data_IF_894568106782
#
_entry.id   IF_894568106782
#
_cell.length_a   1.000
_cell.length_b   1.000
_cell.length_c   1.000
_cell.angle_alpha   90.00
_cell.angle_beta   90.00
_cell.angle_gamma   90.00
#
_symmetry.space_group_name_H-M   'P 1'
#
loop_
_entity.id
_entity.type
_entity.pdbx_description
1 polymer ?
#
# COMPACT_ATOMS: atom_id res chain seq x y z
N UNK A 1 17.88 4.95 2.46
CA UNK A 1 18.14 4.55 4.12
C UNK A 1 17.70 5.81 5.08
N UNK A 2 18.35 6.54 5.11
CA UNK A 2 18.73 7.40 5.54
C UNK A 2 17.65 8.23 5.72
N UNK A 3 16.90 9.03 4.65
CA UNK A 3 15.86 9.50 4.20
C UNK A 3 14.77 9.00 4.68
N UNK A 4 14.29 7.44 4.53
CA UNK A 4 13.13 7.23 4.97
C UNK A 4 12.89 7.30 6.42
N UNK A 5 14.51 6.95 7.45
CA UNK A 5 14.47 6.94 9.01
C UNK A 5 13.49 8.45 9.12
N UNK A 6 14.42 9.60 8.28
CA UNK A 6 14.59 10.86 8.62
C UNK A 6 12.90 10.98 8.43
N UNK A 7 11.94 10.72 7.35
CA UNK A 7 10.79 11.34 6.82
C UNK A 7 9.75 10.53 8.33
N UNK A 8 10.35 9.55 8.62
CA UNK A 8 9.56 8.83 9.56
C UNK A 8 9.19 9.17 11.06
N UNK A 9 10.87 9.71 11.62
CA UNK A 9 11.14 10.44 12.74
C UNK A 9 10.18 11.79 12.34
N UNK A 10 10.78 12.06 11.11
CA UNK A 10 9.58 13.79 10.56
C UNK A 10 8.04 13.74 11.48
N UNK A 11 7.69 12.61 10.41
CA UNK A 11 5.88 12.32 10.45
C UNK A 11 5.70 11.69 11.87
N UNK A 12 6.55 11.10 12.92
CA UNK A 12 6.32 10.68 14.37
C UNK A 12 6.25 12.11 14.71
N UNK A 13 7.32 12.52 15.00
CA UNK A 13 7.36 13.94 15.81
C UNK A 13 6.18 15.32 15.14
N UNK A 14 5.61 15.56 14.27
CA UNK A 14 4.82 15.91 13.90
C UNK A 14 3.27 15.41 14.09
N UNK A 15 3.03 14.16 14.72
CA UNK A 15 1.61 14.06 14.66
C UNK A 15 1.64 13.71 16.38
N UNK A 16 0.41 13.90 16.93
CA UNK A 16 0.47 13.69 18.14
C UNK A 16 -1.40 13.02 18.27
N UNK A 17 -1.51 12.08 19.45
CA UNK A 17 -2.92 11.87 19.95
C UNK A 17 -2.94 12.74 21.17
N UNK A 18 -3.95 12.91 22.16
CA UNK A 18 -4.26 13.47 23.04
C UNK A 18 -3.21 13.77 23.78
N UNK A 19 -2.57 15.14 23.48
CA UNK A 19 -0.86 15.63 23.41
C UNK A 19 -0.01 14.88 23.70
N UNK A 20 -0.28 13.39 23.22
CA UNK A 20 1.16 12.60 23.14
C UNK A 20 1.59 12.75 22.18
N UNK A 21 3.01 12.72 21.96
CA UNK A 21 3.73 12.75 20.62
C UNK A 21 3.75 11.32 20.11
N UNK A 22 4.27 11.01 18.69
CA UNK A 22 4.62 9.76 18.27
C UNK A 22 5.82 10.11 18.05
N UNK A 23 6.79 9.12 18.56
CA UNK A 23 8.67 9.06 18.35
C UNK A 23 8.74 7.92 17.26
N UNK A 24 9.91 7.50 16.82
CA UNK A 24 10.26 7.04 15.74
C UNK A 24 11.80 6.51 16.06
N UNK A 25 12.52 4.85 16.31
CA UNK A 25 13.77 4.68 16.27
C UNK A 25 14.53 5.06 15.29
N UNK A 26 15.64 6.18 15.42
CA UNK A 26 16.85 7.02 14.81
C UNK A 26 17.98 5.98 14.83
N UNK A 27 17.97 4.83 14.93
CA UNK A 27 19.38 4.22 14.94
C UNK A 27 18.89 2.61 14.00
N UNK A 28 17.67 3.02 13.43
CA UNK A 28 17.06 2.09 12.67
C UNK A 28 17.64 2.05 11.10
N UNK A 29 18.58 3.05 11.05
CA UNK A 29 19.26 3.22 9.42
C UNK A 29 19.54 1.84 8.78
N UNK A 30 20.42 1.07 9.43
CA UNK A 30 21.09 -0.37 8.68
C UNK A 30 19.51 -1.57 8.82
N UNK A 31 18.91 -1.49 9.27
CA UNK A 31 17.74 -1.67 9.02
C UNK A 31 16.76 -1.34 7.84
N UNK A 32 16.73 -0.23 7.81
CA UNK A 32 16.03 0.38 6.69
C UNK A 32 17.18 0.35 5.49
N UNK A 33 18.28 0.50 5.37
CA UNK A 33 18.91 0.13 4.36
C UNK A 33 18.82 -1.54 3.94
N UNK A 34 18.70 -2.38 4.93
CA UNK A 34 18.25 -3.96 3.78
C UNK A 34 17.18 -3.75 3.90
N UNK A 35 16.20 -3.26 4.44
CA UNK A 35 14.54 -3.50 3.70
C UNK A 35 14.12 -2.31 2.32
N UNK A 36 15.15 -1.33 2.30
CA UNK A 36 14.49 -0.96 1.23
C UNK A 36 15.15 -0.33 -0.05
N UNK A 37 16.52 -0.89 0.02
CA UNK A 37 17.49 -0.82 -0.76
C UNK A 37 17.91 -2.98 -1.21
N UNK A 38 18.44 -3.04 -0.12
CA UNK A 38 19.00 -4.23 -0.48
C UNK A 38 18.24 -5.66 -0.90
N UNK A 39 17.19 -5.43 -0.26
CA UNK A 39 15.93 -6.52 -0.60
C UNK A 39 15.18 -6.18 -1.82
N UNK A 40 14.80 -4.82 -2.20
CA UNK A 40 14.44 -4.89 -3.50
C UNK A 40 15.37 -4.69 -4.75
N UNK A 41 16.50 -4.77 -4.33
CA UNK A 41 17.68 -4.67 -5.54
C UNK A 41 18.31 -6.72 -5.65
N UNK A 42 17.71 -7.37 -4.56
CA UNK A 42 17.42 -8.90 -4.66
C UNK A 42 16.65 -8.88 -5.46
N UNK A 43 15.07 -8.79 -5.03
CA UNK A 43 13.88 -9.07 -5.61
C UNK A 43 14.13 -9.28 -7.14
N UNK A 44 14.86 -8.16 -7.96
CA UNK A 44 15.28 -8.49 -9.98
C UNK A 44 15.70 -9.47 -9.78
N UNK A 45 16.36 -10.06 -9.35
CA UNK A 45 16.84 -11.44 -9.53
C UNK A 45 15.51 -12.56 -9.15
N UNK A 46 14.58 -12.58 -8.07
CA UNK A 46 13.86 -13.44 -8.05
C UNK A 46 12.50 -13.20 -8.55
N UNK A 47 12.52 -12.54 -9.66
CA UNK A 47 11.18 -12.61 -10.60
C UNK A 47 10.29 -11.70 -9.07
N UNK A 48 10.53 -11.23 -8.07
CA UNK A 48 9.87 -10.47 -8.02
C UNK A 48 8.71 -11.32 -6.59
N UNK A 49 9.24 -12.66 -6.51
CA UNK A 49 8.88 -13.50 -5.20
C UNK A 49 9.57 -13.31 -3.86
N UNK A 50 10.29 -12.60 -3.90
CA UNK A 50 10.66 -11.65 -2.27
C UNK A 50 10.01 -10.54 -2.18
N UNK A 51 8.93 -10.13 -3.19
CA UNK A 51 7.88 -8.93 -2.26
C UNK A 51 7.13 -9.39 -1.59
N UNK A 52 6.49 -10.42 -1.09
CA UNK A 52 5.81 -10.70 0.42
C UNK A 52 6.83 -10.66 1.46
N UNK A 53 8.05 -10.89 1.38
CA UNK A 53 9.16 -10.68 2.72
C UNK A 53 9.82 -9.45 2.59
N UNK A 54 9.78 -8.54 1.52
CA UNK A 54 10.13 -6.87 1.22
C UNK A 54 8.66 -6.51 2.28
N UNK A 55 7.49 -6.79 1.61
CA UNK A 55 6.32 -6.19 2.35
C UNK A 55 6.33 -6.29 4.13
N UNK A 56 6.85 -7.74 4.54
CA UNK A 56 6.65 -7.86 5.79
C UNK A 56 7.74 -7.40 6.41
N UNK A 57 8.99 -7.40 6.45
CA UNK A 57 9.97 -6.61 6.49
C UNK A 57 9.86 -5.07 6.79
N UNK A 58 9.08 -4.15 5.29
CA UNK A 58 8.58 -3.18 5.28
C UNK A 58 7.39 -2.49 6.49
N UNK A 59 6.19 -3.59 6.66
CA UNK A 59 5.75 -2.93 7.36
C UNK A 59 6.31 -3.75 9.31
N UNK A 60 7.00 -4.53 9.44
CA UNK A 60 7.69 -4.57 10.50
C UNK A 60 8.49 -3.48 11.00
N UNK A 61 9.36 -3.04 10.41
CA UNK A 61 10.36 -1.95 9.92
C UNK A 61 9.33 -0.41 10.51
N UNK A 62 8.40 -0.58 10.00
CA UNK A 62 7.36 1.01 10.01
C UNK A 62 7.04 1.00 12.03
N UNK A 63 6.34 -0.52 12.30
CA UNK A 63 5.56 -0.32 13.28
C UNK A 63 6.47 -1.06 14.57
N UNK A 64 7.56 -1.81 13.87
CA UNK A 64 8.25 -1.50 15.76
C UNK A 64 9.28 -1.09 16.18
N UNK A 65 9.97 0.17 15.26
CA UNK A 65 10.29 1.21 15.66
C UNK A 65 9.26 2.49 15.79
N UNK A 66 8.19 2.08 15.74
CA UNK A 66 7.53 3.26 16.40
C UNK A 66 6.89 3.21 17.73
N UNK A 67 6.86 4.20 18.18
CA UNK A 67 6.20 4.63 19.62
C UNK A 67 5.81 6.17 20.07
N UNK A 68 4.65 5.45 21.04
CA UNK A 68 3.33 6.74 21.50
C UNK A 68 3.67 7.03 22.94
N UNK A 69 4.57 8.36 23.14
CA UNK A 69 5.01 8.38 24.41
C UNK A 69 6.21 7.63 24.35
N UNK A 70 6.42 7.04 25.73
CA UNK A 70 6.93 5.95 26.40
C UNK A 70 6.78 4.69 25.58
N UNK A 71 5.45 4.28 24.86
CA UNK A 71 5.03 2.77 25.00
C UNK A 71 5.46 2.59 23.25
N UNK A 72 6.46 1.60 23.46
CA UNK A 72 6.69 1.20 21.87
C UNK A 72 5.31 -0.11 20.97
N UNK A 73 5.52 0.63 20.08
CA UNK A 73 4.44 -0.86 19.26
C UNK A 73 5.06 -1.81 19.02
N UNK A 74 4.28 -3.27 19.32
CA UNK A 74 4.44 -4.27 18.87
C UNK A 74 4.02 -4.81 17.75
N UNK A 75 4.70 -5.82 16.82
CA UNK A 75 4.02 -6.58 15.89
C UNK A 75 4.26 -7.98 15.63
N UNK A 76 3.21 -9.14 15.17
CA UNK A 76 3.27 -10.18 16.08
C UNK A 76 2.77 -10.23 14.63
N UNK A 77 3.34 -9.99 13.38
CA UNK A 77 2.45 -10.93 11.92
C UNK A 77 3.33 -11.92 11.93
N UNK A 78 2.77 -12.93 11.19
CA UNK A 78 3.40 -14.12 10.22
C UNK A 78 3.14 -14.12 8.80
N UNK A 79 4.79 -14.22 8.19
CA UNK A 79 5.17 -13.95 7.43
C UNK A 79 4.40 -15.01 6.07
N UNK A 80 3.54 -16.20 6.35
CA UNK A 80 2.84 -16.94 5.69
C UNK A 80 1.86 -16.25 5.59
N UNK A 81 1.22 -15.12 6.05
CA UNK A 81 -0.16 -14.74 6.16
C UNK A 81 0.23 -13.47 4.18
N UNK A 82 1.95 -12.86 4.22
CA UNK A 82 1.99 -12.31 3.45
C UNK A 82 2.19 -12.79 1.83
N UNK A 83 2.78 -13.79 2.15
CA UNK A 83 2.71 -14.61 0.87
C UNK A 83 1.27 -15.42 0.34
N UNK A 84 0.34 -15.93 1.63
CA UNK A 84 -0.82 -16.09 1.38
C UNK A 84 -1.34 -14.87 0.28
N UNK A 85 -2.07 -13.57 0.88
CA UNK A 85 -2.10 -12.47 0.24
C UNK A 85 -1.94 -12.03 -1.01
N UNK A 86 -0.24 -12.95 -1.51
CA UNK A 86 0.25 -12.52 -2.75
C UNK A 86 -0.27 -13.41 -3.65
N UNK A 87 -0.36 -14.82 -3.32
CA UNK A 87 -0.64 -15.74 -3.88
C UNK A 87 -2.39 -15.87 -4.18
N UNK A 88 -3.31 -15.31 -3.78
CA UNK A 88 -4.70 -14.93 -3.14
C UNK A 88 -5.07 -13.79 -4.60
N UNK A 89 -4.07 -12.90 -4.16
CA UNK A 89 -4.31 -11.54 -5.23
C UNK A 89 -3.66 -11.68 -6.83
N UNK A 90 -2.68 -12.98 -6.86
CA UNK A 90 -1.85 -13.53 -7.77
C UNK A 90 -3.31 -14.70 -8.78
N UNK A 91 -3.99 -14.98 -7.81
CA UNK A 91 -4.92 -16.01 -8.21
C UNK A 91 -5.78 -15.32 -8.78
N UNK A 92 -6.43 -14.23 -7.66
CA UNK A 92 -7.89 -13.39 -9.05
C UNK A 92 -7.14 -12.61 -9.70
N UNK A 93 -5.67 -12.17 -10.48
CA UNK A 93 -5.42 -11.68 -11.00
C UNK A 93 -5.49 -12.81 -12.53
N UNK A 94 -5.25 -13.86 -12.54
CA UNK A 94 -4.80 -14.91 -13.36
C UNK A 94 -6.10 -15.63 -13.61
N UNK A 95 -7.27 -15.74 -12.40
CA UNK A 95 -8.68 -15.85 -12.75
C UNK A 95 -9.18 -14.62 -13.25
N UNK A 96 -8.78 -13.51 -13.46
CA UNK A 96 -9.79 -12.32 -14.70
C UNK A 96 -8.90 -12.98 -15.97
N UNK A 97 -7.59 -12.84 -15.93
CA UNK A 97 -6.91 -12.80 -17.36
C UNK A 97 -7.81 -14.33 -18.10
N UNK A 98 -7.89 -15.60 -17.76
CA UNK A 98 -8.37 -16.69 -17.49
C UNK A 98 -10.10 -16.46 -18.36
N UNK A 99 -10.52 -16.01 -17.41
CA UNK A 99 -11.86 -15.69 -17.64
C UNK A 99 -11.83 -14.62 -18.93
N UNK A 100 -11.17 -13.54 -19.36
CA UNK A 100 -11.33 -12.14 -20.46
C UNK A 100 -10.64 -13.35 -21.53
N UNK A 101 -9.43 -14.27 -21.55
CA UNK A 101 -8.87 -15.53 -22.42
C UNK A 101 -10.03 -16.29 -23.03
N UNK A 102 -10.76 -16.74 -21.98
CA UNK A 102 -12.16 -17.72 -22.62
C UNK A 102 -13.11 -16.62 -23.36
N UNK A 103 -13.36 -15.81 -22.43
CA UNK A 103 -14.47 -15.28 -23.63
C UNK A 103 -14.19 -14.50 -24.73
N UNK A 104 -12.69 -14.31 -24.97
CA UNK A 104 -12.24 -13.43 -26.58
C UNK A 104 -12.04 -14.97 -26.86
N UNK A 105 -11.57 -15.90 -26.35
CA UNK A 105 -11.65 -17.41 -27.49
C UNK A 105 -13.17 -17.86 -27.59
N UNK A 106 -13.91 -18.10 -27.24
CA UNK A 106 -15.15 -17.94 -27.46
C UNK A 106 -15.84 -16.87 -28.57
N UNK A 107 -15.33 -15.62 -28.62
CA UNK A 107 -15.98 -14.85 -29.55
C UNK A 107 -15.17 -15.07 -31.05
N UNK A 108 -14.00 -15.46 -30.78
CA UNK A 108 -13.39 -15.74 -32.02
C UNK A 108 -14.00 -16.89 -32.79
N UNK A 109 -14.22 -17.88 -32.02
CA UNK A 109 -14.58 -19.79 -32.45
C UNK A 109 -16.11 -19.06 -33.33
N UNK A 110 -16.55 -17.97 -32.79
CA UNK A 110 -18.20 -17.50 -33.85
C UNK A 110 -18.26 -17.08 -35.24
N UNK A 111 -16.25 -16.72 -35.56
CA UNK A 111 -16.25 -16.01 -36.65
C UNK A 111 -15.82 -17.36 -37.83
N UNK A 112 -15.69 -18.87 -37.26
CA UNK A 112 -15.53 -19.51 -37.87
C UNK A 112 -16.30 -20.32 -39.07
N UNK A 113 -17.55 -19.79 -38.79
CA UNK A 113 -18.79 -20.11 -39.76
C UNK A 113 -19.08 -19.41 -41.15
N UNK A 114 -18.52 -19.12 -42.01
CA UNK A 114 -18.60 -18.25 -43.34
C UNK A 114 -20.30 -18.30 -43.73
N UNK A 115 -20.83 -17.29 -44.04
CA UNK A 115 -22.37 -16.70 -44.62
C UNK A 115 -22.06 -15.42 -45.08
N UNK A 116 -21.66 -15.93 -46.42
CA UNK A 116 -21.62 -14.74 -47.24
C UNK A 116 -20.43 -13.29 -47.44
N UNK A 117 -20.16 -12.55 -48.42
CA UNK A 117 -19.55 -11.56 -48.32
C UNK A 117 -19.52 -10.68 -47.37
N UNK A 118 -20.81 -10.25 -46.70
CA UNK A 118 -20.86 -9.41 -45.57
C UNK A 118 -20.02 -9.99 -44.33
N UNK A 119 -19.31 -11.40 -44.19
CA UNK A 119 -19.09 -11.77 -43.30
C UNK A 119 -17.21 -11.75 -43.18
N UNK A 120 -16.99 -11.59 -44.39
CA UNK A 120 -15.73 -10.76 -44.52
C UNK A 120 -15.25 -9.19 -43.44
N UNK A 121 -15.77 -7.95 -44.16
CA UNK A 121 -15.90 -7.02 -43.17
C UNK A 121 -15.87 -7.30 -41.89
N UNK A 122 -16.85 -7.86 -41.48
CA UNK A 122 -17.19 -8.11 -39.75
C UNK A 122 -16.05 -9.16 -39.48
N UNK A 123 -15.50 -10.48 -39.99
CA UNK A 123 -14.25 -10.86 -39.16
C UNK A 123 -12.82 -9.87 -38.95
N UNK A 124 -12.73 -9.04 -39.95
CA UNK A 124 -11.51 -7.67 -39.76
C UNK A 124 -11.64 -7.15 -38.73
N UNK A 125 -13.21 -6.37 -38.03
CA UNK A 125 -13.71 -5.85 -37.10
C UNK A 125 -13.33 -6.19 -35.82
N UNK A 126 -14.19 -7.67 -35.97
CA UNK A 126 -13.75 -8.45 -34.69
C UNK A 126 -12.21 -9.04 -34.54
N UNK A 127 -11.53 -9.03 -35.47
CA UNK A 127 -10.19 -9.83 -35.12
C UNK A 127 -9.36 -8.40 -34.46
N UNK A 128 -9.54 -6.67 -34.50
CA UNK A 128 -9.45 -5.89 -34.39
C UNK A 128 -9.67 -5.82 -33.22
N UNK A 129 -11.18 -5.62 -32.81
CA UNK A 129 -11.63 -5.59 -31.63
C UNK A 129 -11.67 -6.61 -30.22
N UNK A 130 -11.63 -7.53 -30.31
CA UNK A 130 -11.21 -8.39 -29.39
C UNK A 130 -10.08 -8.31 -28.60
N UNK A 131 -8.57 -8.45 -29.49
CA UNK A 131 -6.99 -8.31 -29.01
C UNK A 131 -7.39 -6.85 -28.07
N UNK A 132 -8.19 -5.23 -28.58
CA UNK A 132 -7.87 -4.46 -28.01
C UNK A 132 -9.03 -4.08 -26.88
N UNK A 133 -9.92 -4.80 -26.90
CA UNK A 133 -10.54 -4.82 -25.39
C UNK A 133 -9.94 -5.54 -24.27
N UNK A 134 -9.53 -6.83 -24.49
CA UNK A 134 -8.51 -7.74 -24.22
C UNK A 134 -7.44 -6.91 -23.52
N UNK A 135 -6.62 -6.29 -24.30
CA UNK A 135 -5.83 -5.05 -23.73
C UNK A 135 -6.26 -4.09 -22.62
N UNK A 136 -7.34 -3.56 -22.94
CA UNK A 136 -7.98 -2.42 -22.17
C UNK A 136 -8.10 -3.15 -20.66
N UNK A 137 -9.25 -4.57 -20.85
CA UNK A 137 -9.68 -5.08 -19.51
C UNK A 137 -8.01 -5.46 -19.10
N UNK A 138 -6.99 -5.88 -19.58
CA UNK A 138 -5.65 -5.81 -19.10
C UNK A 138 -5.17 -4.62 -18.26
N UNK A 139 -5.24 -3.72 -18.77
CA UNK A 139 -4.80 -2.79 -17.64
C UNK A 139 -5.61 -2.19 -16.73
N UNK A 140 -7.20 -2.83 -16.64
CA UNK A 140 -7.80 -2.80 -15.68
C UNK A 140 -7.69 -3.76 -14.68
N UNK A 141 -7.42 -4.70 -15.23
CA UNK A 141 -7.29 -6.02 -14.45
C UNK A 141 -5.80 -5.80 -13.22
N UNK A 142 -4.46 -5.19 -14.01
CA UNK A 142 -3.25 -4.55 -12.92
C UNK A 142 -3.46 -4.08 -11.86
N UNK A 143 -4.49 -3.41 -11.68
CA UNK A 143 -4.59 -2.05 -10.29
C UNK A 143 -5.04 -2.99 -9.35
N UNK A 144 -6.15 -4.12 -9.81
CA UNK A 144 -6.61 -5.18 -8.86
C UNK A 144 -5.91 -5.64 -7.78
N UNK A 145 -4.87 -6.11 -8.63
CA UNK A 145 -3.61 -7.15 -8.15
C UNK A 145 -3.22 -6.10 -6.66
N UNK A 146 -2.68 -4.77 -7.39
CA UNK A 146 -2.00 -3.98 -6.23
C UNK A 146 -2.75 -3.37 -5.21
N UNK A 147 -4.47 -3.58 -5.74
CA UNK A 147 -5.61 -3.26 -4.27
C UNK A 147 -5.70 -3.98 -3.44
N UNK A 148 -5.88 -5.19 -3.76
CA UNK A 148 -5.91 -6.78 -3.23
C UNK A 148 -5.09 -6.89 -2.63
N UNK A 149 -3.44 -6.76 -2.92
CA UNK A 149 -2.63 -6.79 -2.33
C UNK A 149 -1.98 -6.32 -1.17
N UNK A 150 -2.00 -4.63 -1.33
CA UNK A 150 -2.14 -3.81 -0.07
C UNK A 150 -3.07 -3.75 1.04
N UNK A 151 -4.38 -4.20 0.22
CA UNK A 151 -5.21 -4.31 1.62
C UNK A 151 -5.25 -5.62 2.74
N UNK A 152 -5.29 -6.48 1.45
CA UNK A 152 -4.80 -7.88 2.38
C UNK A 152 -3.39 -7.81 3.67
N UNK A 153 -2.72 -7.65 2.83
CA UNK A 153 -1.00 -7.10 3.78
C UNK A 153 -1.45 -6.33 4.60
N UNK A 154 -2.18 -4.59 4.64
CA UNK A 154 -2.46 -3.74 5.41
C UNK A 154 -3.20 -4.90 6.84
N UNK A 155 -4.43 -5.28 6.25
CA UNK A 155 -5.43 -5.77 7.19
C UNK A 155 -4.26 -6.86 8.10
N UNK A 156 -3.75 -7.89 7.65
CA UNK A 156 -2.99 -8.72 7.97
C UNK A 156 -1.47 -8.56 8.94
N UNK A 157 -1.12 -7.07 8.68
CA UNK A 157 0.07 -5.94 9.55
C UNK A 157 -0.41 -5.77 10.87
N UNK A 158 -2.16 -4.68 10.41
CA UNK A 158 -2.50 -4.19 11.85
C UNK A 158 -3.16 -4.73 12.60
N UNK A 159 -3.67 -6.62 12.38
CA UNK A 159 -4.50 -6.97 12.97
C UNK A 159 -3.71 -7.84 13.64
N UNK A 160 -2.02 -8.01 13.60
CA UNK A 160 -1.18 -8.02 14.40
C UNK A 160 0.16 -7.01 14.99
N UNK A 161 -1.02 -5.67 14.97
CA UNK A 161 -0.15 -4.43 15.73
C UNK A 161 -0.55 -4.35 17.03
N UNK A 162 -0.10 -4.42 18.13
CA UNK A 162 -0.22 -3.95 19.62
C UNK A 162 0.39 -2.79 20.07
N UNK A 163 -0.36 -2.36 20.82
CA UNK A 163 0.13 -0.84 21.75
C UNK A 163 -0.10 -0.76 23.16
N UNK A 164 0.46 -1.34 24.04
CA UNK A 164 0.70 -1.50 25.12
C UNK A 164 -0.47 -2.70 25.25
N UNK A 165 -1.49 -2.48 26.01
CA UNK A 165 -2.93 -3.10 26.06
C UNK A 165 -3.64 -3.22 24.86
N UNK A 166 -3.46 -2.53 24.09
CA UNK A 166 -4.57 -1.65 23.15
C UNK A 166 -3.87 -2.81 21.54
N UNK A 167 -5.20 -3.55 21.00
CA UNK A 167 -4.81 -4.24 19.65
C UNK A 167 -5.47 -3.22 18.81
N UNK A 168 -5.07 -3.43 17.48
CA UNK A 168 -5.64 -2.95 16.48
C UNK A 168 -6.25 -3.96 15.52
N UNK A 169 -7.60 -3.53 14.96
CA UNK A 169 -8.13 -4.17 13.82
C UNK A 169 -8.96 -3.56 12.51
N UNK A 170 -8.11 -3.80 11.49
CA UNK A 170 -8.35 -3.61 10.22
C UNK A 170 -9.34 -4.59 9.45
N UNK A 171 -10.37 -4.07 8.88
CA UNK A 171 -11.30 -5.22 8.69
C UNK A 171 -11.44 -4.40 6.84
N UNK A 172 -10.97 -3.71 6.28
CA UNK A 172 -10.63 -3.40 4.94
C UNK A 172 -11.12 -4.43 3.81
N UNK A 173 -12.36 -4.36 2.68
CA UNK A 173 -12.47 -5.41 1.91
C UNK A 173 -11.90 -4.84 0.16
N UNK A 174 -11.44 -5.57 -0.49
CA UNK A 174 -10.30 -5.38 -1.59
C UNK A 174 -11.88 -4.88 -2.63
N UNK A 175 -13.11 -5.38 -2.75
CA UNK A 175 -14.00 -5.15 -3.60
C UNK A 175 -14.93 -3.63 -3.08
N UNK A 176 -14.75 -3.07 -2.20
CA UNK A 176 -14.88 -1.50 -1.46
C UNK A 176 -13.87 -1.08 -2.28
N UNK A 177 -12.57 -1.21 -1.92
CA UNK A 177 -11.35 -0.46 -2.22
C UNK A 177 -11.00 0.19 -3.27
N UNK A 178 -11.29 -1.01 -4.56
CA UNK A 178 -11.41 -0.92 -6.12
C UNK A 178 -12.85 -0.59 -6.45
N UNK A 179 -13.87 -0.59 -5.97
CA UNK A 179 -14.76 0.41 -6.30
C UNK A 179 -14.51 1.89 -6.04
N UNK A 180 -13.73 1.97 -4.83
CA UNK A 180 -13.64 3.56 -4.48
C UNK A 180 -12.49 4.18 -5.55
N UNK A 181 -11.69 2.96 -5.41
CA UNK A 181 -10.35 3.43 -6.25
C UNK A 181 -10.97 4.03 -8.04
N UNK A 182 -12.10 2.84 -8.38
CA UNK A 182 -12.07 3.24 -9.96
C UNK A 182 -13.41 4.63 -10.13
N UNK A 183 -14.38 4.49 -9.11
CA UNK A 183 -15.21 6.01 -8.99
C UNK A 183 -14.45 7.09 -8.67
N UNK A 184 -13.57 6.79 -7.84
CA UNK A 184 -12.17 8.63 -8.03
C UNK A 184 -11.46 8.59 -9.04
N UNK A 185 -11.23 7.93 -9.98
CA UNK A 185 -10.55 7.85 -11.02
C UNK A 185 -11.54 7.89 -11.83
N UNK A 186 -13.10 7.51 -12.25
CA UNK A 186 -13.81 8.38 -12.82
C UNK A 186 -14.11 9.90 -12.56
N UNK A 187 -14.66 10.04 -11.54
CA UNK A 187 -14.53 11.28 -10.71
C UNK A 187 -13.34 12.67 -11.22
N UNK A 188 -12.13 11.90 -11.22
CA UNK A 188 -10.96 12.74 -11.31
C UNK A 188 -10.80 12.95 -13.13
N UNK A 189 -11.27 12.05 -13.84
CA UNK A 189 -11.20 12.51 -15.43
C UNK A 189 -12.29 13.33 -15.54
N UNK A 190 -13.07 13.02 -15.50
CA UNK A 190 -14.56 13.85 -16.05
C UNK A 190 -14.47 14.76 -15.22
N UNK A 191 -13.90 15.40 -14.00
CA UNK A 191 -13.47 16.98 -13.47
C UNK A 191 -12.16 17.45 -14.34
N UNK A 192 -11.33 16.74 -14.90
CA UNK A 192 -10.36 17.15 -15.41
C UNK A 192 -9.54 17.57 -14.36
N UNK A 193 -9.10 16.55 -13.32
CA UNK A 193 -8.25 16.58 -11.78
C UNK A 193 -8.81 17.29 -10.52
N UNK A 194 -10.17 18.09 -11.01
CA UNK A 194 -10.97 18.95 -9.96
C UNK A 194 -11.14 18.62 -8.21
N UNK A 195 -11.76 17.10 -8.80
CA UNK A 195 -11.91 16.12 -7.96
C UNK A 195 -11.08 15.40 -6.79
N UNK A 196 -9.69 15.53 -7.45
CA UNK A 196 -8.72 14.62 -6.96
C UNK A 196 -8.60 15.22 -5.41
N UNK A 197 -8.53 16.24 -4.82
CA UNK A 197 -8.89 16.33 -2.99
C UNK A 197 -10.45 15.45 -2.64
N UNK A 198 -11.21 15.73 -3.27
CA UNK A 198 -12.54 14.64 -2.93
C UNK A 198 -11.95 13.64 -2.72
N UNK A 199 -11.25 12.75 -4.12
CA UNK A 199 -11.07 11.30 -3.61
C UNK A 199 -10.43 10.84 -2.64
N UNK A 200 -9.16 12.10 -2.38
CA UNK A 200 -8.23 11.75 -1.07
C UNK A 200 -9.17 11.68 0.07
N UNK A 201 -9.98 12.76 0.07
CA UNK A 201 -10.91 12.60 1.86
C UNK A 201 -11.89 11.49 1.50
N UNK A 202 -12.28 10.47 0.35
CA UNK A 202 -13.22 9.58 0.43
C UNK A 202 -12.17 8.47 1.02
N UNK A 203 -11.07 8.46 -0.05
CA UNK A 203 -10.10 7.15 0.33
C UNK A 203 -9.88 7.26 2.02
N UNK A 204 -8.96 8.29 2.50
CA UNK A 204 -8.67 8.64 4.34
C UNK A 204 -10.10 7.82 4.95
N UNK A 205 -11.08 8.76 4.58
CA UNK A 205 -12.64 8.27 5.09
C UNK A 205 -12.82 6.62 5.73
N UNK A 206 -12.64 5.95 4.02
CA UNK A 206 -12.34 4.97 4.51
C UNK A 206 -12.26 3.97 5.12
N UNK A 207 -10.47 4.21 5.14
CA UNK A 207 -9.60 3.93 5.93
C UNK A 207 -9.20 4.08 7.27
N UNK A 208 -10.00 5.12 7.49
CA UNK A 208 -9.99 5.43 9.02
C UNK A 208 -11.31 4.60 9.86
N UNK A 209 -12.41 4.35 8.99
CA UNK A 209 -13.62 4.11 9.31
C UNK A 209 -13.46 2.19 9.48
N UNK A 210 -13.00 1.95 8.50
CA UNK A 210 -12.43 0.31 8.68
C UNK A 210 -11.06 0.16 9.76
N UNK A 211 -10.67 0.99 10.21
CA UNK A 211 -9.77 0.82 11.72
C UNK A 211 -9.90 1.30 13.14
N UNK A 212 -10.39 0.02 14.03
CA UNK A 212 -10.48 -0.15 15.01
C UNK A 212 -9.20 -0.20 16.19
N UNK A 213 -9.03 0.37 17.53
CA UNK A 213 -8.73 -0.07 18.52
C UNK A 213 -9.57 -0.01 19.42
N UNK A 214 -9.04 -1.94 19.86
CA UNK A 214 -9.77 -2.09 21.12
C UNK A 214 -8.95 -1.85 22.70
N UNK A 215 -9.38 -1.74 23.45
CA UNK A 215 -8.70 -2.13 24.92
C UNK A 215 -9.49 -1.24 25.54
N UNK A 216 -8.47 -1.21 27.12
CA UNK A 216 -9.20 -0.56 28.02
C UNK A 216 -9.95 0.56 28.04
N UNK A 217 -10.91 1.19 28.63
CA UNK A 217 -11.95 2.31 28.32
C UNK A 217 -11.23 3.91 28.36
N UNK A 218 -9.97 2.96 29.80
CA UNK A 218 -9.04 4.32 30.68
C UNK A 218 -7.71 4.19 29.50
N UNK A 219 -7.55 5.53 29.01
CA UNK A 219 -6.13 5.39 28.02
C UNK A 219 -5.44 6.41 28.44
N UNK A 220 -5.38 6.95 30.12
CA UNK A 220 -4.95 7.98 30.62
C UNK A 220 -3.44 7.11 31.06
N UNK A 221 -3.13 6.25 30.80
CA UNK A 221 -1.33 5.06 31.25
C UNK A 221 -1.00 5.89 30.41
N UNK A 222 -0.95 6.26 29.27
CA UNK A 222 0.09 6.40 28.45
C UNK A 222 0.94 7.71 28.70
N UNK A 223 1.71 7.73 29.90
CA UNK A 223 2.88 9.12 30.27
C UNK A 223 3.74 9.50 29.19
N UNK A 224 3.04 10.68 29.27
CA UNK A 224 4.46 11.49 28.48
C UNK A 224 5.60 11.15 28.90
N UNK A 225 6.51 10.41 27.69
CA UNK A 225 8.03 10.62 27.78
C UNK A 225 8.59 11.67 27.85
N UNK A 226 9.38 11.58 28.98
CA UNK A 226 9.90 13.35 28.85
C UNK A 226 10.16 14.13 27.71
N UNK A 227 9.98 15.36 27.69
CA UNK A 227 9.90 16.36 26.65
C UNK A 227 11.58 16.08 25.88
N UNK A 228 11.27 15.85 24.48
CA UNK A 228 12.50 16.12 23.87
C UNK A 228 13.38 17.58 23.74
N UNK A 229 14.61 17.37 25.04
CA UNK A 229 15.60 18.12 24.83
C UNK A 229 15.71 19.24 23.91
N UNK A 230 15.70 20.57 24.15
CA UNK A 230 15.53 21.51 23.12
C UNK A 230 16.88 21.63 22.23
N UNK A 231 17.79 20.72 22.68
CA UNK A 231 19.10 20.36 22.40
C UNK A 231 19.06 19.56 20.70
N UNK A 232 17.72 18.92 20.61
CA UNK A 232 17.83 17.74 19.41
C UNK A 232 16.82 18.77 18.28
N UNK A 233 16.44 20.00 18.14
CA UNK A 233 15.91 20.89 17.44
C UNK A 233 17.39 21.51 17.33
N UNK A 234 17.98 22.01 18.23
CA UNK A 234 19.39 22.76 18.14
C UNK A 234 20.03 21.96 16.91
N UNK A 235 20.42 20.80 17.69
CA UNK A 235 21.41 19.76 16.52
C UNK A 235 20.61 19.81 14.88
N UNK A 236 19.45 19.24 14.70
CA UNK A 236 18.98 19.50 13.56
C UNK A 236 19.14 20.66 12.35
N UNK A 237 18.54 22.14 13.33
CA UNK A 237 18.90 23.08 12.47
C UNK A 237 20.26 23.14 12.23
N UNK A 238 21.15 22.65 13.30
CA UNK A 238 23.13 22.89 13.06
C UNK A 238 23.39 22.24 11.61
N UNK A 239 22.63 20.74 12.11
CA UNK A 239 23.00 19.58 11.02
C UNK A 239 22.27 20.31 9.10
N UNK A 240 21.46 21.17 9.62
CA UNK A 240 20.93 21.97 8.03
C UNK A 240 21.98 22.60 7.64
N UNK A 241 22.73 23.55 8.68
CA UNK A 241 23.83 24.54 7.98
C UNK A 241 25.11 23.59 8.46
N UNK A 242 25.14 22.70 8.55
CA UNK A 242 26.60 22.01 8.75
C UNK A 242 26.35 21.42 7.01
N UNK A 243 25.55 21.17 6.10
CA UNK A 243 24.80 20.98 4.62
C UNK A 243 25.01 21.81 3.30
N UNK A 244 25.28 23.00 4.07
CA UNK A 244 25.61 23.73 2.47
C UNK A 244 26.08 25.24 3.13
N UNK A 245 27.57 25.26 2.87
CA UNK A 245 28.65 25.98 2.16
C UNK A 245 29.65 26.00 2.14
N UNK A 246 30.26 24.99 1.18
CA UNK A 246 31.70 24.34 1.29
C UNK A 246 32.12 24.50 -0.26
N UNK A 247 31.86 25.03 -0.98
CA UNK A 247 32.64 25.25 -1.97
C UNK A 247 32.65 24.02 -3.60
N UNK A 248 31.92 24.77 -4.24
CA UNK A 248 32.16 24.08 -5.70
C UNK A 248 30.39 23.44 -6.44
#
# INVERSE_FOLDING_TARGET
PWLVVRASVFNARNSSWRDIRFNFNTASKAEAAKVFLLFPFLSIFTLGLLTPYITYRGWRFAIANARLGTTPFKIHAKLGKYYAAFFISLLMLVGILVSLFIIGFLTLQRIGLPYGPESMSAMHMQAMLVPMLAGAFFILAIPIFFIAYRTLTRNASLNATQLGPYQFESTLRVGILCWITFSNLLAIIVSVGLLMPWARVRMTRYLAANLIMHGPPDLDTFVQGTRPDARALGEEASDFFDVDIGGV
#
